data_IF_356914308254
#
_entry.id   IF_356914308254
#
_cell.length_a   1.000
_cell.length_b   1.000
_cell.length_c   1.000
_cell.angle_alpha   90.00
_cell.angle_beta   90.00
_cell.angle_gamma   90.00
#
_symmetry.space_group_name_H-M   'P 1'
#
loop_
_entity.id
_entity.type
_entity.pdbx_description
1 polymer ?
#
# COMPACT_ATOMS: atom_id res chain seq x y z
N UNK A 1 -4.76 -50.63 -20.60
CA UNK A 1 -3.65 -50.15 -19.17
C UNK A 1 -4.28 -49.07 -18.74
N UNK A 2 -5.13 -49.21 -17.74
CA UNK A 2 -4.81 -47.95 -17.48
C UNK A 2 -4.37 -47.19 -15.97
N UNK A 3 -3.91 -45.93 -15.95
CA UNK A 3 -2.95 -45.43 -15.39
C UNK A 3 -3.32 -45.04 -13.89
N UNK A 4 -2.69 -45.86 -13.01
CA UNK A 4 -2.88 -45.84 -11.45
C UNK A 4 -2.84 -44.58 -10.84
N UNK A 5 -3.58 -43.39 -10.72
CA UNK A 5 -3.38 -42.31 -9.67
C UNK A 5 -2.94 -42.61 -8.41
N UNK A 6 -1.99 -42.27 -7.47
CA UNK A 6 -1.85 -41.98 -6.10
C UNK A 6 -2.31 -41.63 -5.52
N UNK A 7 -3.39 -41.79 -4.95
CA UNK A 7 -3.89 -40.61 -3.64
C UNK A 7 -3.14 -40.70 -2.79
N UNK A 8 -2.10 -39.81 -2.73
CA UNK A 8 -1.65 -39.67 -1.12
C UNK A 8 -2.94 -39.10 -0.11
N UNK A 9 -3.19 -39.82 0.71
CA UNK A 9 -3.99 -39.51 1.73
C UNK A 9 -3.31 -38.04 2.24
N UNK A 10 -3.78 -37.05 1.89
CA UNK A 10 -3.46 -35.40 2.73
C UNK A 10 -4.49 -35.97 3.93
N UNK A 11 -4.17 -36.20 5.50
CA UNK A 11 -5.22 -36.23 5.99
C UNK A 11 -5.33 -34.29 6.51
N UNK A 12 -6.32 -33.82 6.00
CA UNK A 12 -6.50 -32.39 6.32
C UNK A 12 -6.00 -31.96 7.95
N UNK A 13 -5.37 -30.92 8.67
CA UNK A 13 -5.46 -30.50 9.49
C UNK A 13 -6.77 -30.05 9.86
N UNK A 14 -7.69 -29.80 9.36
CA UNK A 14 -8.93 -29.39 9.49
C UNK A 14 -9.81 -30.31 10.22
N UNK A 15 -9.44 -31.83 9.68
CA UNK A 15 -10.08 -32.70 10.23
C UNK A 15 -10.03 -33.17 11.36
N UNK A 16 -8.72 -33.00 12.37
CA UNK A 16 -7.92 -33.18 13.27
C UNK A 16 -8.92 -32.27 14.73
N UNK A 17 -8.99 -30.42 13.79
CA UNK A 17 -9.52 -29.67 14.91
C UNK A 17 -10.66 -29.48 14.84
N UNK A 18 -11.96 -30.69 14.54
CA UNK A 18 -12.90 -30.94 14.63
C UNK A 18 -13.13 -31.48 15.92
N UNK A 19 -12.54 -32.63 15.87
CA UNK A 19 -12.56 -33.74 17.29
C UNK A 19 -12.17 -33.14 18.08
N UNK A 20 -11.36 -31.99 18.64
CA UNK A 20 -10.83 -31.29 19.71
C UNK A 20 -12.20 -29.98 20.45
N UNK A 21 -13.45 -29.54 19.56
CA UNK A 21 -14.65 -28.97 20.25
C UNK A 21 -13.67 -27.01 19.82
N UNK A 22 -13.05 -26.99 19.40
CA UNK A 22 -12.43 -25.62 18.88
C UNK A 22 -13.44 -25.06 17.90
N UNK A 23 -14.10 -24.22 18.30
CA UNK A 23 -14.64 -23.06 17.13
C UNK A 23 -13.92 -22.42 16.43
N UNK A 24 -13.25 -22.56 15.18
CA UNK A 24 -12.55 -22.03 14.38
C UNK A 24 -13.32 -20.86 13.88
N UNK A 25 -14.15 -19.96 15.02
CA UNK A 25 -15.02 -18.86 14.09
C UNK A 25 -14.73 -17.49 14.54
N UNK A 26 -13.84 -17.39 15.53
CA UNK A 26 -12.90 -16.06 15.66
C UNK A 26 -12.08 -15.80 15.69
N UNK A 27 -11.44 -15.97 14.35
CA UNK A 27 -10.35 -15.66 14.01
C UNK A 27 -10.24 -14.12 14.46
N UNK A 28 -9.10 -14.50 15.60
CA UNK A 28 -9.24 -13.21 16.19
C UNK A 28 -7.64 -12.59 15.42
N UNK A 29 -8.55 -11.61 14.86
CA UNK A 29 -7.51 -10.64 14.15
C UNK A 29 -6.54 -9.77 14.97
N UNK A 30 -5.40 -9.94 15.21
CA UNK A 30 -4.13 -9.08 15.96
C UNK A 30 -4.42 -8.03 15.00
N UNK A 31 -4.72 -6.92 15.98
CA UNK A 31 -4.84 -5.40 15.51
C UNK A 31 -3.57 -4.68 14.86
N UNK A 32 -3.14 -4.56 14.27
CA UNK A 32 -1.89 -3.67 13.43
C UNK A 32 -2.25 -2.16 13.87
N UNK A 33 -0.70 -1.73 14.31
CA UNK A 33 -0.74 0.20 14.24
C UNK A 33 -0.43 0.65 13.17
N UNK A 34 -1.88 1.39 13.07
CA UNK A 34 -2.06 1.76 11.96
C UNK A 34 -1.15 2.94 11.96
N UNK A 35 -0.23 3.15 11.00
CA UNK A 35 1.07 4.02 10.80
C UNK A 35 1.50 4.96 9.18
N UNK A 36 0.82 6.15 9.69
CA UNK A 36 1.41 6.90 8.23
C UNK A 36 3.23 7.12 8.16
N UNK A 37 4.00 7.15 6.81
CA UNK A 37 5.13 7.18 6.95
C UNK A 37 5.50 7.56 5.30
N UNK A 38 5.93 8.63 4.97
CA UNK A 38 5.97 9.21 3.74
C UNK A 38 7.22 8.91 2.99
N UNK A 39 8.14 8.10 4.05
CA UNK A 39 9.95 7.84 3.63
C UNK A 39 10.33 6.91 3.52
N UNK A 40 8.81 5.91 2.94
CA UNK A 40 9.38 4.70 2.86
C UNK A 40 9.98 4.36 1.70
N UNK A 41 10.88 3.62 1.25
CA UNK A 41 11.49 3.60 0.01
C UNK A 41 11.81 1.64 -0.30
N UNK A 42 10.91 1.05 -1.20
CA UNK A 42 11.45 -0.05 -1.16
C UNK A 42 12.80 -0.57 -2.21
N UNK A 43 12.44 0.51 -3.26
CA UNK A 43 14.00 0.23 -3.90
C UNK A 43 14.66 1.25 -4.50
N UNK A 44 16.01 1.17 -4.80
CA UNK A 44 16.97 2.37 -5.39
C UNK A 44 17.67 3.02 -4.52
N UNK A 45 17.66 2.40 -3.28
CA UNK A 45 18.45 3.09 -2.32
C UNK A 45 19.73 2.58 -2.21
N UNK A 46 20.81 3.04 -1.48
CA UNK A 46 22.05 3.07 -1.36
C UNK A 46 21.94 1.21 -0.82
N UNK A 47 23.40 0.61 -1.55
CA UNK A 47 23.61 -0.77 -0.75
C UNK A 47 23.88 -0.76 0.49
N UNK A 48 23.57 -1.97 1.30
CA UNK A 48 23.09 -1.90 2.50
C UNK A 48 22.14 -1.05 3.47
N UNK A 49 21.36 -0.24 2.97
CA UNK A 49 20.27 0.83 3.83
C UNK A 49 19.47 0.09 3.26
N UNK A 50 19.26 -0.80 3.16
CA UNK A 50 17.64 -0.89 2.00
C UNK A 50 16.30 -1.09 3.16
N UNK A 51 16.46 -1.43 4.28
CA UNK A 51 15.64 -1.25 5.29
C UNK A 51 15.97 -0.31 6.80
N UNK A 52 16.71 0.89 6.62
CA UNK A 52 17.09 1.57 7.14
C UNK A 52 15.37 2.65 7.74
N UNK A 53 14.67 2.88 6.49
CA UNK A 53 13.93 3.35 6.68
C UNK A 53 12.35 3.32 7.63
N UNK A 54 12.26 1.95 7.53
CA UNK A 54 11.47 1.25 8.77
C UNK A 54 12.30 1.83 10.36
N UNK A 55 13.16 2.31 10.70
CA UNK A 55 13.46 2.46 11.57
C UNK A 55 12.55 3.79 12.55
N UNK A 56 11.19 3.30 13.35
CA UNK A 56 10.38 4.10 14.17
C UNK A 56 8.80 3.48 13.58
N UNK A 57 8.65 2.60 12.37
CA UNK A 57 7.66 1.82 12.42
C UNK A 57 7.41 0.66 13.03
N UNK A 58 6.29 0.97 14.11
CA UNK A 58 6.01 -0.40 15.24
C UNK A 58 5.87 -1.40 14.51
N UNK A 59 6.16 -2.44 15.48
CA UNK A 59 6.27 -3.68 14.61
C UNK A 59 4.68 -4.21 15.27
N UNK A 60 3.91 -4.77 14.18
CA UNK A 60 2.96 -5.16 13.95
C UNK A 60 2.48 -6.25 14.97
N UNK A 61 3.54 -7.34 14.36
CA UNK A 61 3.22 -8.82 15.28
C UNK A 61 4.58 -9.23 15.74
N UNK A 62 5.28 -10.12 16.33
CA UNK A 62 6.20 -11.08 16.47
C UNK A 62 5.49 -12.37 16.43
N UNK A 63 5.71 -13.21 15.43
CA UNK A 63 5.87 -14.62 15.39
C UNK A 63 6.51 -15.31 16.82
N UNK A 64 5.51 -16.12 17.16
CA UNK A 64 6.10 -17.50 18.54
C UNK A 64 6.64 -15.75 19.76
N UNK A 65 6.27 -14.68 19.40
CA UNK A 65 7.40 -14.51 20.34
C UNK A 65 8.84 -14.23 20.34
N UNK A 66 9.16 -14.05 18.86
CA UNK A 66 10.21 -14.67 18.16
C UNK A 66 11.37 -15.43 18.76
N UNK A 67 10.67 -16.56 18.86
CA UNK A 67 11.01 -18.02 18.60
C UNK A 67 10.65 -18.98 17.63
N UNK A 68 11.56 -19.47 17.13
CA UNK A 68 11.44 -20.49 15.75
C UNK A 68 10.99 -21.31 16.27
N UNK A 69 9.94 -21.79 15.31
CA UNK A 69 8.98 -22.75 15.08
C UNK A 69 9.19 -23.58 14.04
N UNK A 70 9.29 -23.38 13.10
CA UNK A 70 9.18 -23.76 11.44
C UNK A 70 10.63 -24.21 11.51
N UNK A 71 11.08 -25.88 11.70
CA UNK A 71 11.70 -26.90 11.71
C UNK A 71 12.24 -26.94 10.66
N UNK A 72 13.76 -27.26 10.44
CA UNK A 72 14.25 -27.70 9.08
C UNK A 72 15.49 -26.75 7.90
N UNK A 73 15.49 -25.39 8.57
CA UNK A 73 16.26 -24.82 8.08
C UNK A 73 15.64 -23.97 6.72
N UNK A 74 13.82 -23.95 6.74
CA UNK A 74 13.23 -23.25 6.23
C UNK A 74 12.94 -22.08 6.66
N UNK A 75 12.15 -21.05 5.36
CA UNK A 75 12.07 -19.80 6.04
C UNK A 75 11.11 -19.62 7.41
N UNK A 76 11.47 -18.86 8.51
CA UNK A 76 10.93 -18.82 9.59
C UNK A 76 10.76 -17.29 9.87
N UNK A 77 8.86 -17.35 10.24
CA UNK A 77 8.50 -15.83 10.06
C UNK A 77 8.99 -15.37 11.39
N UNK A 78 9.20 -14.09 11.71
CA UNK A 78 9.65 -13.58 12.68
C UNK A 78 8.95 -12.16 13.13
N UNK A 79 9.04 -10.92 12.12
CA UNK A 79 8.44 -9.80 12.58
C UNK A 79 7.95 -9.50 11.26
N UNK A 80 6.17 -8.88 11.23
CA UNK A 80 5.99 -8.00 10.63
C UNK A 80 5.51 -6.69 10.62
N UNK A 81 5.93 -5.61 10.32
CA UNK A 81 5.60 -3.98 9.81
C UNK A 81 4.73 -3.66 8.76
N UNK A 82 3.81 -3.08 9.28
CA UNK A 82 3.04 -2.48 8.21
C UNK A 82 2.69 -0.71 8.38
N UNK A 83 2.95 -0.12 6.65
CA UNK A 83 2.78 1.13 7.01
C UNK A 83 2.03 1.34 5.87
N UNK A 84 1.48 3.06 5.43
CA UNK A 84 1.07 3.44 4.60
C UNK A 84 1.55 4.36 4.09
N UNK A 85 1.50 5.28 2.94
CA UNK A 85 1.44 6.62 2.98
C UNK A 85 0.40 6.79 1.67
N UNK A 86 -0.13 8.10 1.41
CA UNK A 86 -1.00 8.65 0.44
C UNK A 86 -1.79 7.77 -0.91
N UNK A 87 -0.45 7.13 -1.46
CA UNK A 87 -0.20 6.36 -2.53
C UNK A 87 0.06 5.10 -2.09
N UNK A 88 0.73 4.19 -0.98
CA UNK A 88 1.19 3.06 -1.01
C UNK A 88 0.84 2.60 0.32
N UNK A 89 0.26 1.16 0.37
CA UNK A 89 0.97 0.40 1.17
C UNK A 89 2.45 -0.47 1.57
N UNK A 90 3.46 -0.22 2.62
CA UNK A 90 4.30 -0.84 2.60
C UNK A 90 4.22 -1.62 4.09
N UNK A 91 4.83 -2.78 3.63
CA UNK A 91 4.81 -3.94 4.04
C UNK A 91 6.13 -4.29 4.10
N UNK A 92 6.92 -4.94 5.60
CA UNK A 92 7.85 -5.17 6.08
C UNK A 92 7.66 -6.75 6.81
N UNK A 93 8.38 -8.50 6.34
CA UNK A 93 8.42 -9.36 7.02
C UNK A 93 9.98 -9.51 7.21
N UNK A 94 10.10 -9.87 8.36
CA UNK A 94 11.62 -10.80 8.87
C UNK A 94 11.43 -11.96 8.94
N UNK A 95 12.98 -12.58 8.93
CA UNK A 95 12.38 -13.84 9.33
C UNK A 95 13.64 -14.61 10.24
N UNK A 96 13.83 -15.64 11.05
CA UNK A 96 13.91 -15.62 12.32
C UNK A 96 15.87 -16.17 11.74
N UNK A 97 15.81 -16.73 10.70
CA UNK A 97 16.50 -17.84 9.74
C UNK A 97 17.95 -16.69 10.27
N UNK A 98 19.24 -17.49 10.59
CA UNK A 98 21.04 -16.76 10.82
C UNK A 98 21.42 -16.97 9.65
N UNK A 99 20.69 -17.19 8.80
CA UNK A 99 21.62 -17.75 7.01
C UNK A 99 20.50 -17.00 6.07
N UNK A 100 21.12 -16.29 5.33
CA UNK A 100 20.18 -15.88 3.85
C UNK A 100 19.44 -17.17 3.18
N UNK A 101 18.29 -17.06 3.55
CA UNK A 101 17.39 -18.06 2.94
C UNK A 101 16.77 -17.99 1.75
N UNK A 102 15.97 -18.50 0.84
CA UNK A 102 15.52 -18.38 -0.77
C UNK A 102 13.95 -17.51 -0.32
N UNK A 103 14.03 -16.14 -0.45
CA UNK A 103 12.67 -15.59 -0.11
C UNK A 103 11.50 -15.44 -1.20
N UNK A 104 12.02 -16.54 -2.42
CA UNK A 104 10.83 -16.74 -3.55
C UNK A 104 9.39 -17.24 -3.22
N UNK A 105 9.47 -17.76 -1.91
CA UNK A 105 8.45 -18.74 -1.09
C UNK A 105 7.58 -17.62 -0.45
N UNK A 106 8.16 -16.21 0.01
CA UNK A 106 7.22 -15.66 0.54
C UNK A 106 5.60 -15.32 0.40
N UNK A 107 4.63 -15.39 0.86
CA UNK A 107 3.50 -14.70 0.32
C UNK A 107 3.23 -13.92 1.01
N UNK A 108 2.25 -12.91 0.73
CA UNK A 108 1.01 -12.32 1.33
C UNK A 108 -0.29 -12.53 0.67
N UNK A 109 -1.44 -12.94 1.41
CA UNK A 109 -2.93 -12.93 1.36
C UNK A 109 -3.15 -11.84 2.36
N UNK A 110 -4.21 -11.07 1.65
CA UNK A 110 -5.35 -10.41 1.87
C UNK A 110 -6.46 -10.20 1.60
N UNK A 111 -7.64 -10.41 2.70
CA UNK A 111 -8.65 -10.70 2.75
C UNK A 111 -9.28 -8.74 2.84
N UNK A 112 -9.88 -8.67 1.65
CA UNK A 112 -10.09 -7.65 1.67
C UNK A 112 -11.54 -6.58 2.08
N UNK A 113 -12.48 -7.27 2.19
CA UNK A 113 -13.73 -7.23 2.59
C UNK A 113 -13.92 -7.66 4.20
N UNK A 114 -12.72 -8.61 4.88
CA UNK A 114 -12.97 -9.19 6.05
C UNK A 114 -14.16 -10.25 6.30
N UNK A 115 -14.84 -10.93 4.83
CA UNK A 115 -15.35 -12.04 5.03
C UNK A 115 -14.69 -13.03 4.07
N UNK A 116 -14.29 -14.17 5.61
CA UNK A 116 -14.20 -15.77 5.72
C UNK A 116 -14.96 -16.61 4.31
N UNK A 117 -15.57 -16.12 3.84
CA UNK A 117 -16.58 -16.93 2.91
C UNK A 117 -15.87 -16.32 1.62
N UNK A 118 -15.53 -14.98 1.15
CA UNK A 118 -15.46 -14.63 0.22
C UNK A 118 -14.30 -15.01 -0.81
N UNK A 119 -13.12 -15.23 0.12
CA UNK A 119 -11.96 -15.76 -0.37
C UNK A 119 -11.21 -17.22 -0.62
N UNK A 120 -10.18 -17.43 -0.70
CA UNK A 120 -9.14 -18.46 -0.57
C UNK A 120 -8.72 -18.93 0.63
N UNK A 121 -9.24 -19.78 1.53
CA UNK A 121 -8.51 -20.41 2.80
C UNK A 121 -7.72 -20.59 2.36
N UNK A 122 -6.69 -20.03 2.91
CA UNK A 122 -4.94 -20.73 2.99
C UNK A 122 -4.82 -21.33 4.14
N UNK A 123 -4.19 -22.83 3.72
CA UNK A 123 -4.12 -23.99 3.69
C UNK A 123 -5.17 -24.55 4.84
N UNK A 124 -6.57 -24.36 4.22
CA UNK A 124 -8.47 -24.49 4.69
C UNK A 124 -7.94 -24.19 6.32
N UNK A 125 -7.36 -23.33 6.75
CA UNK A 125 -7.26 -23.32 8.45
C UNK A 125 -8.68 -22.69 8.46
N UNK A 126 -9.73 -21.86 7.71
CA UNK A 126 -10.60 -20.59 8.05
C UNK A 126 -10.13 -19.35 8.84
N UNK A 127 -8.62 -19.26 8.14
CA UNK A 127 -8.39 -18.59 9.04
C UNK A 127 -8.30 -16.61 8.71
N UNK A 128 -8.49 -16.65 6.80
CA UNK A 128 -8.51 -15.68 6.08
C UNK A 128 -9.29 -16.03 5.31
N UNK A 129 -10.23 -15.27 4.34
CA UNK A 129 -10.76 -15.17 2.80
C UNK A 129 -10.02 -14.42 2.10
N UNK A 130 -9.10 -15.04 1.75
CA UNK A 130 -8.16 -14.12 0.79
C UNK A 130 -8.86 -13.74 -0.37
N UNK A 131 -8.80 -12.68 -1.05
CA UNK A 131 -9.23 -12.16 -2.72
C UNK A 131 -7.73 -11.60 -3.17
N UNK A 132 -6.76 -11.36 -2.64
CA UNK A 132 -5.67 -10.76 -3.43
C UNK A 132 -4.49 -11.35 -2.46
N UNK A 133 -3.43 -12.01 -3.12
CA UNK A 133 -2.59 -12.90 -3.03
C UNK A 133 -0.95 -11.89 -3.80
N UNK A 134 0.09 -12.03 -3.15
CA UNK A 134 1.45 -11.93 -3.27
C UNK A 134 2.18 -12.81 -3.19
N UNK A 135 3.04 -13.62 -4.30
CA UNK A 135 4.54 -14.27 -4.56
C UNK A 135 5.07 -13.09 -4.50
N UNK A 136 6.16 -12.81 -3.75
CA UNK A 136 7.39 -11.53 -4.23
C UNK A 136 6.44 -10.39 -4.92
N UNK A 137 7.10 -9.88 -5.87
CA UNK A 137 6.42 -8.58 -6.87
C UNK A 137 5.53 -9.58 -7.57
N UNK A 138 4.92 -10.50 -7.34
CA UNK A 138 3.52 -11.16 -8.33
C UNK A 138 2.25 -11.06 -7.60
N UNK A 139 1.37 -10.45 -7.74
CA UNK A 139 -0.11 -10.37 -7.48
C UNK A 139 -1.34 -11.15 -7.91
N UNK A 140 -1.74 -11.73 -7.78
CA UNK A 140 -3.05 -12.26 -7.98
C UNK A 140 -3.88 -12.70 -7.30
N UNK A 141 -5.24 -12.08 -8.02
CA UNK A 141 -6.52 -12.89 -7.78
C UNK A 141 -6.69 -14.15 -7.06
N UNK A 142 -7.28 -14.10 -5.47
CA UNK A 142 -7.69 -15.63 -5.40
C UNK A 142 -8.59 -15.66 -4.67
N UNK A 143 -10.12 -14.73 -4.88
CA UNK A 143 -10.97 -14.79 -4.45
C UNK A 143 -11.94 -16.52 -4.81
N UNK A 144 -13.38 -16.67 -4.02
CA UNK A 144 -13.85 -17.77 -3.93
C UNK A 144 -14.11 -18.40 -5.82
N UNK A 145 -14.10 -17.44 -6.79
CA UNK A 145 -14.88 -17.30 -8.06
C UNK A 145 -13.55 -17.50 -9.05
N UNK A 146 -12.57 -16.43 -8.64
CA UNK A 146 -11.82 -16.09 -10.12
C UNK A 146 -9.96 -16.38 -9.13
N UNK A 147 -8.91 -17.06 -10.14
CA UNK A 147 -8.06 -16.97 -9.41
C UNK A 147 -6.91 -16.95 -10.60
N UNK A 148 -6.06 -16.05 -10.39
CA UNK A 148 -4.62 -15.19 -11.29
C UNK A 148 -5.61 -15.16 -12.59
N UNK A 149 -6.70 -13.74 -12.45
CA UNK A 149 -7.25 -13.32 -13.62
C UNK A 149 -6.49 -12.77 -14.60
N UNK A 150 -4.74 -12.58 -13.95
CA UNK A 150 -4.43 -11.75 -14.96
C UNK A 150 -4.32 -10.50 -14.87
N UNK A 151 -3.74 -9.51 -15.24
CA UNK A 151 -3.47 -8.02 -15.14
C UNK A 151 -4.15 -7.61 -16.63
N UNK A 152 -5.03 -7.24 -17.29
CA UNK A 152 -6.02 -6.82 -18.53
C UNK A 152 -5.47 -5.29 -18.06
N UNK A 153 -4.51 -4.96 -19.13
CA UNK A 153 -4.25 -3.39 -19.32
C UNK A 153 -2.86 -3.22 -18.49
N UNK A 154 -2.69 -4.27 -18.16
CA UNK A 154 -0.81 -3.67 -17.59
C UNK A 154 0.17 -3.72 -18.54
N UNK A 155 0.34 -2.70 -19.41
CA UNK A 155 1.44 -2.61 -20.52
C UNK A 155 2.63 -3.47 -19.63
N UNK A 156 3.39 -4.64 -20.72
CA UNK A 156 4.55 -5.29 -20.28
C UNK A 156 5.46 -3.77 -21.30
N UNK A 157 5.88 -3.25 -20.05
CA UNK A 157 7.09 -2.01 -20.17
C UNK A 157 8.36 -2.43 -20.86
N UNK A 158 8.49 -3.62 -22.01
CA UNK A 158 9.80 -4.09 -22.08
C UNK A 158 10.75 -4.74 -20.88
N UNK A 159 9.95 -5.86 -19.82
CA UNK A 159 10.37 -6.62 -19.63
C UNK A 159 10.54 -6.60 -17.88
N UNK A 160 10.58 -5.31 -17.39
CA UNK A 160 10.02 -5.25 -16.27
C UNK A 160 9.00 -4.81 -15.84
N UNK A 161 8.49 -5.94 -14.70
CA UNK A 161 6.88 -5.96 -14.15
C UNK A 161 7.01 -4.97 -13.04
N UNK A 162 6.98 -3.56 -13.80
CA UNK A 162 6.64 -2.22 -12.83
C UNK A 162 5.17 -1.61 -13.13
N UNK A 163 4.53 -1.57 -11.57
CA UNK A 163 3.31 -0.81 -11.40
C UNK A 163 2.11 -1.38 -10.79
N UNK A 164 2.50 -2.90 -9.84
CA UNK A 164 1.67 -3.84 -9.20
C UNK A 164 2.17 -3.88 -7.91
N UNK A 165 3.26 -3.41 -7.37
CA UNK A 165 4.11 -3.53 -6.25
C UNK A 165 5.60 -3.80 -6.65
N UNK A 166 6.25 -3.08 -5.76
CA UNK A 166 7.57 -3.43 -5.67
C UNK A 166 8.10 -4.11 -4.79
N UNK A 167 9.24 -5.03 -4.51
CA UNK A 167 9.47 -5.65 -3.73
C UNK A 167 11.68 -5.47 -3.32
N UNK A 168 12.22 -5.66 -2.17
CA UNK A 168 13.18 -6.10 -1.76
C UNK A 168 13.37 -7.11 -0.94
N UNK A 169 14.44 -7.69 -1.32
CA UNK A 169 14.63 -8.12 -2.23
C UNK A 169 13.82 -8.33 -3.47
N UNK A 170 14.18 -8.17 -4.75
CA UNK A 170 13.67 -8.99 -5.57
C UNK A 170 14.50 -10.01 -6.73
N UNK A 171 13.66 -10.56 -7.96
CA UNK A 171 14.14 -11.55 -8.42
C UNK A 171 15.41 -10.60 -10.01
N UNK A 172 16.84 -11.03 -9.70
CA UNK A 172 17.22 -10.24 -10.60
C UNK A 172 18.11 -11.50 -11.74
N UNK A 173 19.26 -10.89 -12.30
CA UNK A 173 20.08 -11.91 -12.98
C UNK A 173 21.19 -13.17 -12.33
N UNK A 174 21.38 -12.15 -10.99
CA UNK A 174 22.10 -13.27 -9.75
C UNK A 174 21.05 -14.19 -9.40
N UNK A 175 19.71 -14.18 -9.40
CA UNK A 175 18.53 -15.38 -9.19
C UNK A 175 17.37 -14.68 -8.22
N UNK A 176 16.84 -15.84 -7.42
CA UNK A 176 15.75 -15.30 -6.84
C UNK A 176 16.14 -14.25 -5.61
N UNK A 177 14.96 -13.56 -5.24
CA UNK A 177 15.44 -13.05 -3.71
C UNK A 177 15.98 -14.17 -2.84
N UNK A 178 16.78 -13.55 -2.06
CA UNK A 178 17.55 -13.97 -0.71
C UNK A 178 17.82 -13.19 0.20
N UNK A 179 18.12 -13.82 1.51
CA UNK A 179 17.88 -12.42 2.66
C UNK A 179 17.37 -13.43 3.74
N UNK A 180 16.91 -12.51 4.80
CA UNK A 180 16.52 -12.41 6.15
C UNK A 180 14.64 -11.88 6.35
N UNK A 181 15.20 -10.88 5.32
CA UNK A 181 13.62 -9.87 5.25
C UNK A 181 13.63 -9.49 4.17
N UNK A 182 12.17 -9.36 3.65
CA UNK A 182 11.45 -8.99 2.93
C UNK A 182 10.66 -7.63 2.90
N UNK A 183 10.36 -6.59 1.94
CA UNK A 183 9.32 -5.78 2.04
C UNK A 183 8.38 -5.41 0.44
N UNK A 184 7.49 -4.62 0.96
CA UNK A 184 6.60 -4.42 -0.30
C UNK A 184 6.51 -3.21 -0.63
N UNK A 185 6.40 -2.34 -1.20
CA UNK A 185 5.56 -1.47 -1.70
C UNK A 185 4.46 -1.33 -2.43
N UNK A 186 3.13 -1.54 -2.01
CA UNK A 186 1.39 -2.09 -2.80
C UNK A 186 1.21 -0.91 -3.54
N UNK A 187 0.61 -0.37 -4.75
CA UNK A 187 0.12 0.86 -4.88
C UNK A 187 -1.60 0.73 -4.14
N UNK A 188 -2.05 1.55 -3.16
CA UNK A 188 -3.31 2.01 -3.14
C UNK A 188 -4.42 1.73 -4.23
N UNK A 189 -3.87 2.41 -5.43
CA UNK A 189 -4.51 2.42 -6.71
C UNK A 189 -4.78 0.88 -7.45
N UNK A 190 -3.78 -0.01 -6.58
CA UNK A 190 -3.65 -1.39 -7.31
C UNK A 190 -5.50 -1.85 -8.05
N UNK A 191 -5.08 -2.21 -8.93
CA UNK A 191 -6.30 -2.19 -10.00
C UNK A 191 -6.33 -3.89 -10.67
N UNK A 192 -6.44 -4.79 -10.05
CA UNK A 192 -6.43 -5.79 -10.19
C UNK A 192 -7.85 -7.19 -9.67
N UNK A 193 -8.75 -6.06 -9.04
CA UNK A 193 -10.00 -6.56 -8.61
C UNK A 193 -10.54 -7.99 -9.20
N UNK A 194 -11.37 -8.40 -8.00
CA UNK A 194 -11.80 -9.73 -8.34
C UNK A 194 -13.21 -9.62 -9.59
N UNK A 195 -13.97 -8.69 -9.44
CA UNK A 195 -14.96 -8.01 -10.44
C UNK A 195 -14.72 -8.34 -11.84
N UNK A 196 -13.33 -7.70 -11.97
CA UNK A 196 -12.43 -7.05 -13.15
C UNK A 196 -11.31 -6.76 -13.51
N UNK A 197 -10.29 -7.08 -14.43
CA UNK A 197 -9.09 -5.91 -14.41
C UNK A 197 -9.49 -5.19 -14.70
N UNK A 198 -8.77 -4.48 -14.09
CA UNK A 198 -8.96 -2.72 -13.72
C UNK A 198 -9.77 -1.92 -13.07
N UNK A 199 -10.05 -3.06 -11.99
CA UNK A 199 -11.25 -2.70 -11.01
C UNK A 199 -10.27 -2.40 -9.95
N UNK A 200 -10.09 -1.10 -8.83
CA UNK A 200 -9.65 -1.55 -7.74
C UNK A 200 -9.46 -3.00 -6.58
N UNK A 201 -8.88 -2.77 -5.94
CA UNK A 201 -8.46 -4.11 -5.00
C UNK A 201 -8.75 -3.54 -3.73
N UNK A 202 -8.29 -2.62 -3.05
CA UNK A 202 -8.85 -1.64 -1.71
C UNK A 202 -10.00 -0.53 -2.25
N UNK A 203 -11.06 -1.12 -2.06
CA UNK A 203 -12.16 -0.96 -1.87
C UNK A 203 -12.96 0.36 -0.40
N UNK A 204 -11.89 -0.23 0.59
CA UNK A 204 -12.51 0.02 1.84
C UNK A 204 -11.18 0.58 2.73
N UNK A 205 -10.84 1.09 4.07
CA UNK A 205 -9.60 1.58 4.48
C UNK A 205 -9.08 0.26 5.56
N UNK A 206 -9.92 -1.01 5.93
CA UNK A 206 -9.51 -1.76 6.68
C UNK A 206 -9.70 -3.01 6.02
N UNK A 207 -8.47 -4.02 5.97
CA UNK A 207 -8.40 -5.45 5.31
C UNK A 207 -7.46 -6.09 6.36
N UNK A 208 -7.22 -7.71 6.36
CA UNK A 208 -7.06 -8.68 6.83
C UNK A 208 -5.63 -9.28 6.14
N UNK A 209 -4.82 -9.28 6.70
CA UNK A 209 -3.44 -9.59 6.18
C UNK A 209 -2.98 -10.91 6.81
N UNK A 210 -2.47 -12.22 5.99
CA UNK A 210 -2.33 -13.25 6.56
C UNK A 210 -0.17 -13.09 5.90
N UNK A 211 0.62 -13.29 6.53
CA UNK A 211 2.06 -13.44 5.84
C UNK A 211 2.52 -15.18 6.02
N UNK A 212 2.92 -15.65 5.19
CA UNK A 212 2.96 -17.22 5.21
C UNK A 212 4.42 -17.76 4.07
N UNK A 213 4.85 -18.96 4.62
CA UNK A 213 5.66 -19.51 3.52
C UNK A 213 4.75 -21.09 3.15
N UNK A 214 5.47 -21.62 2.19
CA UNK A 214 4.66 -22.35 1.55
C UNK A 214 6.21 -23.95 1.21
N UNK A 215 6.97 -23.74 1.45
CA UNK A 215 8.27 -24.35 2.18
C UNK A 215 8.13 -25.34 2.98
N UNK A 216 8.30 -26.41 2.85
CA UNK A 216 8.93 -27.69 3.71
C UNK A 216 7.47 -27.71 4.76
N UNK A 217 7.39 -27.70 6.04
CA UNK A 217 5.40 -27.60 6.49
C UNK A 217 4.50 -26.50 5.85
N UNK A 218 5.31 -25.22 5.60
CA UNK A 218 4.84 -24.13 5.43
C UNK A 218 4.77 -23.20 6.79
N UNK A 219 4.97 -22.18 6.77
CA UNK A 219 4.60 -21.03 8.28
C UNK A 219 3.88 -20.35 8.06
N UNK A 220 2.82 -20.08 9.17
CA UNK A 220 2.38 -18.90 9.10
C UNK A 220 2.66 -17.96 10.33
N UNK A 221 2.15 -16.70 10.83
CA UNK A 221 2.10 -15.82 11.86
C UNK A 221 1.45 -16.91 13.08
N UNK A 222 2.04 -17.14 14.25
CA UNK A 222 1.11 -17.88 15.40
C UNK A 222 1.91 -17.36 17.04
N UNK A 223 0.75 -17.15 17.72
CA UNK A 223 1.75 -17.15 19.24
C UNK A 223 1.99 -17.89 20.28
N UNK A 224 2.34 -18.76 19.35
CA UNK A 224 3.51 -19.97 20.18
C UNK A 224 2.71 -21.30 20.21
N UNK A 225 1.53 -21.34 20.45
CA UNK A 225 0.52 -22.53 20.99
C UNK A 225 0.05 -23.29 19.89
N UNK A 226 0.45 -24.42 20.07
CA UNK A 226 -0.22 -25.26 19.57
C UNK A 226 -1.83 -25.63 18.41
N UNK A 227 -2.07 -25.19 16.77
CA UNK A 227 -2.77 -24.73 16.66
C UNK A 227 -3.93 -23.29 16.49
N UNK A 228 -2.83 -22.70 17.15
CA UNK A 228 -3.31 -20.91 16.81
C UNK A 228 -2.57 -20.45 15.90
N UNK A 229 -3.65 -19.45 14.87
CA UNK A 229 -2.39 -19.09 13.86
C UNK A 229 -3.26 -17.37 13.93
N UNK A 230 -2.56 -16.46 13.45
CA UNK A 230 -2.90 -15.53 13.72
C UNK A 230 -2.68 -14.08 11.93
N UNK A 231 -3.75 -13.34 12.16
CA UNK A 231 -4.05 -12.70 11.14
C UNK A 231 -3.64 -11.35 11.42
N UNK A 232 -3.67 -10.00 10.33
CA UNK A 232 -3.29 -8.92 10.79
C UNK A 232 -4.57 -7.70 10.26
N UNK A 233 -5.34 -7.52 11.27
CA UNK A 233 -5.86 -6.42 11.08
C UNK A 233 -5.93 -4.77 10.70
N UNK A 234 -5.56 -4.92 9.34
CA UNK A 234 -4.45 -3.38 9.57
C UNK A 234 -6.09 -2.11 8.82
N UNK A 235 -5.89 -0.61 9.38
CA UNK A 235 -6.75 -0.04 8.46
C UNK A 235 -5.89 1.07 8.53
N UNK A 236 -5.36 1.39 7.29
CA UNK A 236 -5.13 2.87 6.66
C UNK A 236 -5.08 4.12 7.51
N UNK A 237 -3.61 4.35 7.63
CA UNK A 237 -3.56 5.47 8.75
C UNK A 237 -3.65 6.64 7.76
N UNK A 238 -4.35 7.46 8.26
CA UNK A 238 -4.56 9.07 7.82
C UNK A 238 -3.01 9.78 7.63
N UNK A 239 -2.74 10.48 6.78
CA UNK A 239 -1.96 11.35 6.39
C UNK A 239 -2.25 12.77 8.26
N UNK A 240 -1.17 12.80 8.73
CA UNK A 240 -1.14 13.59 9.70
C UNK A 240 -1.55 14.98 9.15
N UNK A 241 -0.76 15.04 8.27
CA UNK A 241 -0.49 16.79 7.21
C UNK A 241 -1.26 16.43 6.06
N UNK A 242 -2.31 16.51 5.93
CA UNK A 242 -2.67 16.34 4.65
C UNK A 242 -3.14 17.79 4.04
N UNK A 243 -2.23 18.08 3.03
CA UNK A 243 -1.84 19.44 2.43
C UNK A 243 -2.93 20.04 2.09
N UNK A 244 -2.92 21.46 2.22
CA UNK A 244 -4.73 21.67 1.42
C UNK A 244 -4.54 21.69 0.27
N UNK A 245 -5.76 20.82 -0.02
CA UNK A 245 -6.27 20.27 -1.36
C UNK A 245 -6.17 21.40 -2.20
N UNK A 246 -5.61 21.09 -3.29
CA UNK A 246 -5.36 22.22 -4.43
C UNK A 246 -4.53 23.64 -3.94
N UNK A 247 -3.84 22.79 -2.82
CA UNK A 247 -2.33 24.40 -2.66
C UNK A 247 -1.41 23.65 -2.90
N UNK A 248 -0.71 24.08 -4.63
CA UNK A 248 0.45 23.22 -5.42
C UNK A 248 1.68 23.99 -4.99
N UNK A 249 1.41 25.05 -4.55
CA UNK A 249 2.86 25.63 -4.49
C UNK A 249 2.95 25.55 -2.73
N UNK A 250 1.90 25.69 -1.96
CA UNK A 250 2.61 24.91 -0.61
C UNK A 250 2.17 26.38 0.18
N UNK A 251 1.77 27.52 -0.14
CA UNK A 251 1.74 29.03 0.41
C UNK A 251 0.22 28.85 1.42
N UNK A 252 -0.02 27.84 1.76
CA UNK A 252 -1.27 28.03 2.18
C UNK A 252 -2.68 28.55 2.15
N UNK A 253 -2.72 28.92 0.41
CA UNK A 253 -3.98 29.64 -0.50
C UNK A 253 -3.97 28.81 -1.82
N UNK A 254 -5.41 28.18 -1.54
CA UNK A 254 -5.46 27.75 -3.22
C UNK A 254 -5.98 29.11 -4.23
N UNK A 255 -5.30 29.42 -5.04
CA UNK A 255 -5.33 30.33 -5.81
C UNK A 255 -4.93 29.99 -7.62
N UNK A 256 -4.89 31.03 -8.49
CA UNK A 256 -4.19 30.90 -9.38
C UNK A 256 -2.44 30.88 -9.75
N UNK A 257 -2.27 30.98 -8.76
CA UNK A 257 -0.52 30.31 -8.91
C UNK A 257 -1.10 29.36 -8.54
N UNK A 258 -1.39 28.47 -7.85
CA UNK A 258 -1.46 27.08 -7.74
C UNK A 258 -1.91 26.46 -9.62
N UNK A 259 -2.91 27.11 -9.39
CA UNK A 259 -3.15 26.57 -10.84
C UNK A 259 -2.23 26.34 -12.26
N UNK A 260 -1.32 27.54 -12.17
CA UNK A 260 -0.30 27.78 -12.70
C UNK A 260 1.19 26.55 -12.52
N UNK A 261 0.74 26.57 -11.26
CA UNK A 261 1.77 25.20 -10.69
C UNK A 261 1.39 24.27 -11.14
N UNK A 262 0.29 23.40 -11.53
CA UNK A 262 -0.44 22.25 -12.02
C UNK A 262 -0.47 22.98 -13.45
N UNK A 263 -0.72 23.37 -14.11
CA UNK A 263 -0.34 23.53 -15.66
C UNK A 263 1.04 23.27 -15.90
N UNK A 264 2.10 23.97 -15.20
CA UNK A 264 3.37 23.95 -15.61
C UNK A 264 4.02 21.86 -15.17
N UNK A 265 3.53 21.80 -14.13
CA UNK A 265 3.98 20.02 -13.99
C UNK A 265 2.91 19.08 -13.75
N UNK A 266 1.73 19.15 -14.76
CA UNK A 266 0.90 18.20 -15.64
C UNK A 266 1.82 16.98 -15.77
N UNK A 267 1.31 15.85 -15.32
CA UNK A 267 1.63 14.62 -15.95
C UNK A 267 2.90 13.88 -14.78
N UNK A 268 3.18 14.89 -14.42
CA UNK A 268 4.12 14.79 -13.08
C UNK A 268 4.70 15.92 -11.85
N UNK A 269 4.36 16.42 -10.89
CA UNK A 269 3.65 15.27 -10.06
C UNK A 269 2.44 15.28 -10.09
N UNK A 270 1.29 16.18 -11.02
CA UNK A 270 -0.02 16.29 -10.76
C UNK A 270 -0.62 15.68 -12.09
N UNK A 271 -1.77 15.18 -11.86
CA UNK A 271 -2.80 14.83 -12.68
C UNK A 271 -4.29 15.53 -13.03
N UNK A 272 -5.79 14.68 -13.63
CA UNK A 272 -6.39 15.41 -13.73
C UNK A 272 -7.32 15.33 -12.25
N UNK A 273 -6.96 14.65 -11.37
CA UNK A 273 -7.79 14.36 -10.17
C UNK A 273 -7.44 15.79 -9.07
N UNK A 274 -6.00 16.17 -9.26
CA UNK A 274 -5.56 17.69 -8.60
C UNK A 274 -6.56 18.90 -9.10
N UNK A 275 -6.46 18.53 -10.51
CA UNK A 275 -7.40 19.85 -11.10
C UNK A 275 -8.86 20.15 -10.00
N UNK A 276 -9.55 19.11 -10.01
CA UNK A 276 -10.78 18.88 -8.75
C UNK A 276 -10.46 19.43 -8.00
N UNK A 277 -9.66 18.87 -7.33
CA UNK A 277 -9.14 19.64 -5.95
C UNK A 277 -8.70 21.16 -5.83
N UNK A 278 -8.14 21.32 -6.47
CA UNK A 278 -7.91 23.02 -7.19
C UNK A 278 -9.46 23.79 -7.32
N UNK A 279 -10.41 23.04 -8.33
CA UNK A 279 -11.79 23.51 -8.34
C UNK A 279 -12.70 23.55 -7.01
N UNK A 280 -12.53 22.85 -5.98
CA UNK A 280 -13.45 22.70 -4.93
C UNK A 280 -12.96 23.50 -4.07
N UNK A 281 -11.35 24.17 -4.13
CA UNK A 281 -10.60 24.97 -2.83
C UNK A 281 -10.50 25.69 -3.12
N UNK A 282 -10.39 26.31 -4.46
CA UNK A 282 -10.47 27.61 -4.99
C UNK A 282 -10.88 28.92 -4.16
N UNK A 283 -9.66 29.95 -3.33
CA UNK A 283 -10.37 31.06 -2.64
C UNK A 283 -10.37 30.34 -1.00
N UNK A 284 -10.11 28.98 -0.89
CA UNK A 284 -9.97 28.66 0.12
C UNK A 284 -8.26 29.24 0.76
N UNK A 285 -8.16 29.22 2.30
CA UNK A 285 -6.64 29.74 2.82
C UNK A 285 -6.50 30.87 3.29
N UNK A 286 -5.69 31.60 4.37
CA UNK A 286 -5.71 32.72 4.99
C UNK A 286 -5.35 33.61 3.81
N UNK A 287 -6.14 34.13 2.76
CA UNK A 287 -5.80 35.37 2.16
C UNK A 287 -5.01 36.72 3.11
N UNK A 288 -3.69 36.59 2.94
CA UNK A 288 -3.31 38.27 3.86
C UNK A 288 -3.92 39.30 3.20
N UNK A 289 -4.18 39.69 4.65
CA UNK A 289 -4.65 41.10 4.37
C UNK A 289 -4.13 41.85 3.24
N UNK A 290 -4.71 41.95 1.93
CA UNK A 290 -3.61 42.98 0.64
C UNK A 290 -3.56 44.73 1.36
N UNK A 291 -2.71 45.02 1.28
CA UNK A 291 -2.35 46.23 2.11
C UNK A 291 -2.42 47.03 1.14
N UNK A 292 -3.50 47.93 1.68
CA UNK A 292 -4.71 49.37 0.90
C UNK A 292 -3.56 49.44 -0.64
N UNK A 293 -4.19 49.22 -2.03
CA UNK A 293 -3.18 49.42 -2.91
C UNK A 293 -3.39 51.10 -3.12
N UNK A 294 -2.34 51.78 -2.83
CA UNK A 294 -1.83 52.63 -3.10
C UNK A 294 -2.98 53.41 -4.14
N UNK A 295 -4.40 54.21 -3.82
CA UNK A 295 -4.97 54.52 -4.66
C UNK A 295 -4.71 54.94 -6.45
N UNK A 296 -5.24 53.79 -7.42
CA UNK A 296 -4.46 54.73 -8.95
C UNK A 296 -4.51 56.02 -8.89
N UNK A 297 -3.66 56.49 -9.51
CA UNK A 297 -3.46 57.77 -9.48
C UNK A 297 -4.40 58.79 -10.85
N UNK A 298 -5.92 57.69 -10.50
CA UNK A 298 -7.20 58.65 -11.36
C UNK A 298 -7.58 59.78 -11.01
N UNK A 299 -7.17 60.58 -9.84
CA UNK A 299 -7.07 61.44 -9.38
C UNK A 299 -6.37 62.70 -9.36
N UNK A 300 -5.37 62.28 -10.05
CA UNK A 300 -4.49 63.00 -10.81
C UNK A 300 -4.64 63.78 -12.04
N UNK A 301 -4.73 62.03 -12.61
CA UNK A 301 -5.12 61.86 -14.17
C UNK A 301 -6.29 62.99 -14.50
N UNK A 302 -7.39 62.72 -13.58
CA UNK A 302 -8.54 63.71 -14.10
C UNK A 302 -8.28 64.83 -13.56
N UNK A 303 -6.99 65.60 -12.64
CA UNK A 303 -6.97 66.97 -12.00
C UNK A 303 -6.36 67.47 -13.34
N UNK A 304 -5.57 66.58 -14.02
CA UNK A 304 -4.69 67.03 -14.74
C UNK A 304 -5.59 67.24 -16.23
N UNK A 305 -6.49 66.50 -16.54
CA UNK A 305 -7.83 66.87 -17.28
C UNK A 305 -8.07 67.71 -17.24
N UNK A 306 -8.67 68.37 -15.96
CA UNK A 306 -9.76 69.56 -16.05
C UNK A 306 -8.85 70.55 -16.17
N UNK A 307 -7.31 70.98 -15.70
CA UNK A 307 -6.47 71.57 -15.84
C UNK A 307 -6.43 72.12 -17.49
N UNK A 308 -6.09 71.08 -17.97
CA UNK A 308 -5.47 71.19 -19.85
C UNK A 308 -6.88 71.89 -20.19
N UNK A 309 -8.21 71.37 -19.89
CA UNK A 309 -9.44 71.70 -20.40
C UNK A 309 -10.08 73.31 -20.21
N UNK A 310 -9.68 73.46 -18.68
CA UNK A 310 -9.95 74.92 -18.38
C UNK A 310 -8.40 75.55 -19.02
N UNK A 311 -7.66 75.53 -18.89
CA UNK A 311 -6.59 76.45 -20.04
C UNK A 311 -7.05 76.77 -21.62
N UNK A 312 -7.81 75.31 -21.82
CA UNK A 312 -7.81 75.21 -23.50
C UNK A 312 -9.19 76.17 -23.83
N UNK A 313 -9.61 76.25 -22.84
CA UNK A 313 -10.92 77.43 -22.74
C UNK A 313 -11.00 78.71 -22.88
N UNK A 314 -9.42 79.51 -22.24
CA UNK A 314 -8.95 80.75 -22.03
C UNK A 314 -8.44 81.09 -23.03
N UNK A 315 -8.25 80.77 -24.36
CA UNK A 315 -7.65 81.01 -25.76
C UNK A 315 -8.63 80.74 -26.59
#
# INVERSE_FOLDING_TARGET
MPFIRLLVPGLSLALLLAIAGMNVREAHGVIAPSTFASGLQVQGEDPGTEFDDWAGIPIAYTDNGGVADNPGGFPDLDTVQIANDDNNLYIRVTLLNTTSASLATMNLAFDLDNDLATGNDIFDLGAIGSELGYQTDFPFVQDITNFNTGVDGVVDFGGDFIGLGVTFPFFDESGPPTGTQMEWAIPRSLAIGPDAPGTPVFTGDTFTLMTYTDVGAGDILNNGTTFEFESLVYTFAENPNPGTPGDFNSDEVVDGADYLEWQQDFGNPYDADDLTDWQDHYGTGSIPSISAVPEASSIALAMVGLLTSALRRRR
#
